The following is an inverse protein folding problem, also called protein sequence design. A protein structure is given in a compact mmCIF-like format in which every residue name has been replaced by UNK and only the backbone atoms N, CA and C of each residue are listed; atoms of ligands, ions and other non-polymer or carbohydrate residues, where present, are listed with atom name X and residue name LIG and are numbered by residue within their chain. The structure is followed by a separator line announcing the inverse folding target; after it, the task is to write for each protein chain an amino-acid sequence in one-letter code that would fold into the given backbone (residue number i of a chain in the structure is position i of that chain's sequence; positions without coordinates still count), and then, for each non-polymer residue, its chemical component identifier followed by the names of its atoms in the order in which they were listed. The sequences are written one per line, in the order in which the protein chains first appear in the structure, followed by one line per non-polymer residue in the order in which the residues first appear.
data_IF_550508208305
#
_entry.id   IF_550508208305
#
_cell.length_a   1.000
_cell.length_b   1.000
_cell.length_c   1.000
_cell.angle_alpha   90.00
_cell.angle_beta   90.00
_cell.angle_gamma   90.00
#
_symmetry.space_group_name_H-M   'P 1'
#
loop_
_entity.id
_entity.type
_entity.pdbx_description
1 polymer ?
#
# COMPACT_ATOMS: atom_id res chain seq x y z
N UNK A 1 -5.30 -20.49 -20.07
CA UNK A 1 -5.41 -20.79 -18.78
C UNK A 1 -5.12 -20.10 -17.58
N UNK A 2 -5.70 -19.91 -16.64
CA UNK A 2 -5.37 -18.38 -16.17
C UNK A 2 -5.39 -19.45 -14.62
N UNK A 3 -4.09 -19.66 -14.23
CA UNK A 3 -3.57 -20.06 -12.88
C UNK A 3 -4.60 -19.16 -11.61
N UNK A 4 -5.57 -19.29 -11.11
CA UNK A 4 -6.13 -18.80 -9.99
C UNK A 4 -5.00 -19.47 -8.75
N UNK A 5 -3.84 -18.89 -8.43
CA UNK A 5 -3.71 -18.71 -7.10
C UNK A 5 -4.52 -19.20 -6.02
N UNK A 6 -4.86 -20.31 -5.36
CA UNK A 6 -5.91 -20.53 -4.25
C UNK A 6 -4.49 -20.95 -3.51
N UNK A 7 -4.63 -20.02 -2.03
CA UNK A 7 -3.76 -20.41 -1.27
C UNK A 7 -4.49 -21.80 -0.15
N UNK A 8 -3.69 -23.51 -0.23
CA UNK A 8 -4.26 -23.82 -0.05
C UNK A 8 -4.68 -24.58 1.30
N UNK A 9 -4.67 -23.70 2.42
CA UNK A 9 -5.41 -23.62 3.76
C UNK A 9 -6.04 -22.83 4.28
N UNK A 10 -6.94 -21.88 3.06
CA UNK A 10 -7.87 -21.04 3.98
C UNK A 10 -7.58 -20.15 4.89
N UNK A 11 -6.64 -20.01 5.52
CA UNK A 11 -6.30 -19.81 6.80
C UNK A 11 -5.57 -18.46 6.80
N UNK A 12 -6.20 -17.39 7.39
CA UNK A 12 -5.59 -16.60 8.28
C UNK A 12 -4.17 -16.72 8.89
N UNK A 13 -3.38 -15.59 8.14
CA UNK A 13 -2.20 -15.61 8.80
C UNK A 13 -1.50 -14.02 9.33
N UNK A 14 -1.23 -14.37 11.06
CA UNK A 14 -0.29 -12.62 11.19
C UNK A 14 0.76 -12.76 10.34
N UNK A 15 1.21 -11.80 9.60
CA UNK A 15 2.60 -11.76 8.76
C UNK A 15 3.39 -11.26 9.55
N UNK A 16 3.01 -10.06 10.16
CA UNK A 16 4.06 -8.82 11.27
C UNK A 16 2.96 -7.61 11.95
N UNK A 17 3.32 -7.33 13.11
CA UNK A 17 2.69 -6.35 13.66
C UNK A 17 2.53 -5.04 13.46
N UNK A 18 1.48 -4.15 12.92
CA UNK A 18 1.53 -3.06 12.20
C UNK A 18 2.16 -2.39 13.43
N UNK A 19 3.05 -1.35 12.44
CA UNK A 19 3.68 -0.17 13.29
C UNK A 19 2.38 0.80 13.70
N UNK A 20 2.38 1.21 14.94
CA UNK A 20 1.05 2.06 15.44
C UNK A 20 0.58 2.65 14.33
N UNK A 21 -0.41 2.38 13.45
CA UNK A 21 -0.59 3.29 13.11
C UNK A 21 -2.72 3.37 13.30
N UNK A 22 -2.73 4.38 14.14
CA UNK A 22 -3.64 4.69 14.39
C UNK A 22 -4.81 5.07 13.51
N UNK A 23 -5.35 4.00 12.46
CA UNK A 23 -6.42 4.07 11.93
C UNK A 23 -5.74 4.20 10.19
N UNK A 24 -5.67 3.08 9.74
CA UNK A 24 -5.73 3.17 8.05
C UNK A 24 -7.42 3.62 7.29
N UNK A 25 -7.04 3.99 6.20
CA UNK A 25 -8.36 4.14 5.57
C UNK A 25 -8.65 3.86 4.53
N UNK A 26 -7.42 3.44 4.00
CA UNK A 26 -7.12 2.93 2.31
C UNK A 26 -6.04 2.05 1.97
N UNK A 27 -6.02 0.65 1.62
CA UNK A 27 -4.99 0.02 0.81
C UNK A 27 -5.55 -0.39 -0.76
N UNK A 28 -4.41 -0.67 -1.13
CA UNK A 28 -4.23 -1.44 -2.82
C UNK A 28 -2.86 -2.16 -2.41
N UNK A 29 -3.21 -2.76 -3.77
CA UNK A 29 -1.95 -3.53 -4.11
C UNK A 29 -1.13 -3.20 -5.28
N UNK A 30 0.35 -2.92 -5.15
CA UNK A 30 0.74 -2.68 -6.69
C UNK A 30 2.63 -3.88 -6.67
N UNK A 31 2.18 -4.62 -7.57
CA UNK A 31 2.95 -5.83 -7.72
C UNK A 31 3.18 -6.57 -6.52
N UNK A 32 4.40 -7.15 -6.09
CA UNK A 32 4.47 -7.53 -4.76
C UNK A 32 4.30 -6.80 -3.42
N UNK A 33 3.57 -5.51 -3.29
CA UNK A 33 3.61 -4.76 -2.59
C UNK A 33 2.62 -4.17 -1.98
N UNK A 34 1.96 -4.43 -0.58
CA UNK A 34 0.74 -3.31 -0.07
C UNK A 34 1.18 -2.47 0.38
N UNK A 35 0.10 -1.49 -0.09
CA UNK A 35 0.39 -0.03 0.32
C UNK A 35 -0.95 0.69 0.91
N UNK A 36 -0.62 1.02 1.98
CA UNK A 36 -1.73 1.67 3.27
C UNK A 36 -2.05 2.83 3.27
N UNK A 37 -2.82 3.62 3.12
CA UNK A 37 -2.47 5.48 3.37
C UNK A 37 -3.43 5.44 4.92
N UNK A 38 -3.07 6.29 5.91
CA UNK A 38 -3.32 6.59 6.79
C UNK A 38 -4.33 7.42 7.10
N UNK A 39 -4.90 7.66 8.00
CA UNK A 39 -6.30 8.45 8.17
C UNK A 39 -5.69 9.96 7.94
N UNK A 40 -4.17 10.10 8.51
CA UNK A 40 -3.30 10.84 8.57
C UNK A 40 -2.91 11.49 7.28
N UNK A 41 -3.26 10.67 6.09
CA UNK A 41 -2.70 10.31 4.53
C UNK A 41 -1.04 10.00 4.53
N UNK A 42 -0.64 9.58 5.33
CA UNK A 42 0.57 8.91 5.30
C UNK A 42 0.45 8.06 4.49
N UNK A 43 1.61 7.16 3.38
CA UNK A 43 1.91 6.49 2.66
C UNK A 43 2.70 5.38 3.58
N UNK A 44 2.53 4.51 4.16
CA UNK A 44 3.42 3.11 4.29
C UNK A 44 3.46 1.91 3.27
N UNK A 45 3.94 1.25 2.92
CA UNK A 45 4.34 0.01 2.34
C UNK A 45 4.53 -1.22 3.51
N UNK A 46 4.08 -2.49 2.85
CA UNK A 46 4.22 -3.38 3.01
C UNK A 46 5.01 -5.20 2.19
N UNK A 47 6.02 -5.72 2.78
CA UNK A 47 6.58 -6.88 1.24
C UNK A 47 6.36 -7.80 2.04
N UNK A 48 5.47 -8.27 1.86
CA UNK A 48 5.78 -10.04 2.47
C UNK A 48 6.57 -10.77 2.14
N UNK A 49 7.52 -10.66 1.19
CA UNK A 49 8.68 -11.54 0.94
C UNK A 49 9.69 -10.96 1.92
N UNK A 50 9.23 -10.00 2.48
CA UNK A 50 10.61 -9.67 3.82
C UNK A 50 9.83 -9.20 5.04
N UNK A 51 8.46 -9.52 5.42
CA UNK A 51 8.00 -9.33 6.32
C UNK A 51 8.35 -7.82 6.74
N UNK A 52 8.49 -7.33 5.70
CA UNK A 52 8.73 -5.52 6.43
C UNK A 52 7.61 -4.14 6.28
N UNK A 53 7.95 -3.73 6.91
CA UNK A 53 6.71 -2.63 6.62
C UNK A 53 7.60 -1.23 6.05
N UNK A 54 7.70 -0.28 5.30
CA UNK A 54 8.32 1.20 5.51
C UNK A 54 7.26 2.46 5.27
N UNK A 55 7.85 3.22 6.07
CA UNK A 55 7.36 4.70 5.64
C UNK A 55 7.87 5.43 4.87
N UNK A 56 6.58 6.35 4.35
CA UNK A 56 7.21 7.24 2.81
C UNK A 56 6.91 8.67 3.71
N UNK A 57 8.06 8.89 5.03
CA UNK A 57 7.66 10.24 5.87
C UNK A 57 8.36 11.62 5.09
N UNK A 58 8.95 11.59 4.49
CA UNK A 58 9.28 12.59 3.19
C UNK A 58 8.60 13.17 2.37
N UNK A 59 7.46 12.63 1.58
CA UNK A 59 6.59 12.90 0.82
C UNK A 59 6.56 14.19 0.66
N UNK A 60 5.73 14.85 1.68
CA UNK A 60 5.72 16.26 1.58
C UNK A 60 3.96 16.31 1.48
N UNK A 61 3.91 15.42 0.80
CA UNK A 61 2.35 15.10 0.57
C UNK A 61 1.34 14.47 1.75
N UNK A 62 0.15 14.86 1.99
CA UNK A 62 -0.81 13.99 1.92
C UNK A 62 -1.59 13.22 1.46
N UNK A 63 -1.77 12.01 1.32
CA UNK A 63 -2.68 11.05 0.19
C UNK A 63 -4.20 11.10 0.63
N UNK A 64 -5.39 10.93 0.11
CA UNK A 64 -6.46 11.12 0.37
C UNK A 64 -6.97 9.59 -0.76
N UNK A 65 -6.31 9.29 -1.76
CA UNK A 65 -7.20 7.94 -1.86
C UNK A 65 -5.81 7.62 -2.84
N UNK A 66 -5.51 6.55 -3.55
CA UNK A 66 -4.17 5.61 -4.38
C UNK A 66 -4.97 4.57 -5.11
N UNK A 67 -4.86 4.01 -5.93
CA UNK A 67 -5.36 2.98 -6.84
C UNK A 67 -3.79 2.61 -7.43
N UNK A 68 -3.45 1.78 -7.69
CA UNK A 68 -2.62 0.84 -8.83
C UNK A 68 -3.27 0.59 -10.03
N UNK A 69 -2.85 1.01 -11.34
CA UNK A 69 -2.82 0.90 -12.69
C UNK A 69 -1.61 0.56 -13.57
N UNK A 70 -1.34 -0.06 -14.57
CA UNK A 70 0.01 -0.39 -15.31
C UNK A 70 0.76 -0.51 -14.74
N UNK A 71 1.20 -0.86 -13.47
CA UNK A 71 2.95 -1.34 -12.61
C UNK A 71 3.08 -0.25 -11.82
N UNK A 72 2.42 1.07 -12.08
CA UNK A 72 1.88 2.44 -11.70
C UNK A 72 1.05 2.37 -10.61
N UNK A 73 1.63 3.27 -9.35
CA UNK A 73 0.38 4.00 -8.38
C UNK A 73 0.26 5.04 -8.91
N UNK A 74 -1.18 5.46 -8.77
CA UNK A 74 -1.98 6.74 -9.23
C UNK A 74 -2.24 7.34 -7.62
N UNK A 75 -2.10 8.47 -7.16
CA UNK A 75 -2.15 9.24 -5.56
C UNK A 75 -3.10 10.47 -6.26
N UNK A 76 -4.19 11.13 -4.93
CA UNK A 76 -4.83 12.38 -5.01
C UNK A 76 -4.47 12.87 -3.98
N UNK A 77 -3.33 14.00 -3.75
CA UNK A 77 -2.59 15.10 -2.57
C UNK A 77 -3.60 15.40 -2.12
N UNK A 78 -3.24 16.38 -0.81
CA UNK A 78 -3.97 17.28 -0.08
C UNK A 78 -4.18 18.43 -0.98
N UNK A 79 -3.17 18.73 -1.91
CA UNK A 79 -3.34 19.99 -3.00
C UNK A 79 -4.46 19.20 -4.32
N UNK A 80 -4.96 18.02 -4.35
CA UNK A 80 -5.81 17.91 -4.96
C UNK A 80 -5.46 17.79 -6.32
N UNK A 81 -4.04 17.16 -6.47
CA UNK A 81 -3.40 17.28 -7.44
C UNK A 81 -3.14 15.50 -7.93
N UNK A 82 -3.26 14.98 -8.89
CA UNK A 82 -2.55 13.70 -9.16
C UNK A 82 -1.22 13.98 -9.61
N UNK A 83 -0.85 12.47 -8.72
CA UNK A 83 0.38 12.10 -8.74
C UNK A 83 0.67 10.71 -9.32
N UNK A 84 1.52 10.43 -10.61
CA UNK A 84 1.66 9.16 -10.65
C UNK A 84 3.53 8.77 -10.15
N UNK A 85 3.76 7.43 -9.47
CA UNK A 85 4.39 6.87 -8.85
C UNK A 85 4.89 5.48 -9.00
N UNK A 86 6.65 5.32 -9.78
CA UNK A 86 6.51 3.91 -10.54
C UNK A 86 7.71 3.41 -8.82
N UNK A 87 7.29 2.06 -8.52
CA UNK A 87 8.65 1.18 -7.91
C UNK A 87 9.68 1.44 -8.47
N UNK A 88 10.74 1.25 -7.87
CA UNK A 88 12.25 1.27 -8.38
C UNK A 88 11.93 -0.16 -8.45
#
# INVERSE_FOLDING_TARGET
MFYRHVDPSNAWRTLAGLPTLTRAHQAFALKNTGYIITSAGQLISFTPGTSQWHTYNALGNRFFVGTSLNEKAYFINQDYHLLEYTPN
#
